data_IF_989338767807
#
_entry.id   IF_989338767807
#
_cell.length_a   1.000
_cell.length_b   1.000
_cell.length_c   1.000
_cell.angle_alpha   90.00
_cell.angle_beta   90.00
_cell.angle_gamma   90.00
#
_symmetry.space_group_name_H-M   'P 1'
#
loop_
_entity.id
_entity.type
_entity.pdbx_description
1 polymer ?
#
# COMPACT_ATOMS: atom_id res chain seq x y z
N UNK A 1 0.30 -45.97 -8.04
CA UNK A 1 -1.04 -44.70 -7.80
C UNK A 1 -1.00 -44.21 -5.99
N UNK A 2 -1.06 -45.08 -4.95
CA UNK A 2 -0.70 -44.86 -3.84
C UNK A 2 0.56 -44.31 -2.93
N UNK A 3 1.59 -44.84 -3.93
CA UNK A 3 2.50 -45.30 -3.52
C UNK A 3 3.48 -43.53 -4.12
N UNK A 4 3.42 -43.48 -5.40
CA UNK A 4 3.47 -41.78 -5.96
C UNK A 4 2.73 -40.91 -5.06
N UNK A 5 2.08 -40.85 -4.25
CA UNK A 5 0.94 -39.85 -3.91
C UNK A 5 2.02 -39.56 -2.16
N UNK A 6 2.44 -40.67 -1.42
CA UNK A 6 3.49 -40.44 -0.71
C UNK A 6 4.37 -39.87 -0.91
N UNK A 7 5.63 -40.38 -1.81
CA UNK A 7 6.85 -39.65 -2.72
C UNK A 7 6.45 -38.39 -2.83
N UNK A 8 5.19 -37.96 -2.95
CA UNK A 8 4.55 -36.10 -3.20
C UNK A 8 4.91 -35.28 -2.26
N UNK A 9 3.89 -35.99 -1.38
CA UNK A 9 4.16 -35.18 0.05
C UNK A 9 5.49 -35.03 0.90
N UNK A 10 6.15 -35.89 0.56
CA UNK A 10 7.73 -36.20 1.30
C UNK A 10 8.48 -34.90 0.55
N UNK A 11 8.49 -35.02 -1.22
CA UNK A 11 9.11 -33.92 -1.58
C UNK A 11 8.45 -32.12 -1.12
N UNK A 12 7.20 -32.34 -0.68
CA UNK A 12 6.53 -30.77 -0.45
C UNK A 12 7.22 -30.44 1.26
N UNK A 13 7.27 -32.11 2.13
CA UNK A 13 8.11 -31.70 3.59
C UNK A 13 9.63 -31.19 3.10
N UNK A 14 10.00 -31.76 2.36
CA UNK A 14 11.58 -31.30 1.96
C UNK A 14 11.77 -29.79 1.61
N UNK A 15 10.85 -29.46 0.80
CA UNK A 15 10.58 -27.86 0.31
C UNK A 15 10.66 -27.32 1.84
N UNK A 16 9.66 -27.52 2.55
CA UNK A 16 8.96 -27.08 3.61
C UNK A 16 10.59 -26.68 4.94
N UNK A 17 11.09 -27.30 4.85
CA UNK A 17 12.41 -27.81 5.67
C UNK A 17 13.34 -27.01 5.44
N UNK A 18 14.10 -27.22 3.61
CA UNK A 18 14.73 -26.08 2.81
C UNK A 18 13.76 -24.59 3.18
N UNK A 19 12.97 -23.80 3.41
CA UNK A 19 12.59 -22.81 3.29
C UNK A 19 12.19 -22.67 4.56
N UNK A 20 12.68 -23.09 5.47
CA UNK A 20 12.46 -22.36 7.05
C UNK A 20 13.15 -21.32 7.31
N UNK A 21 14.65 -21.21 6.49
CA UNK A 21 15.05 -20.12 6.89
C UNK A 21 14.81 -18.99 5.70
N UNK A 22 14.14 -19.49 4.85
CA UNK A 22 13.90 -18.30 3.93
C UNK A 22 12.95 -17.03 4.38
N UNK A 23 13.19 -15.98 3.76
CA UNK A 23 12.62 -14.90 3.97
C UNK A 23 11.09 -14.93 3.93
N UNK A 24 10.10 -13.72 4.53
CA UNK A 24 8.98 -14.23 4.44
C UNK A 24 8.63 -13.11 3.55
N UNK A 25 7.53 -13.96 2.85
CA UNK A 25 6.62 -12.87 1.57
C UNK A 25 6.35 -14.00 0.44
N UNK A 26 5.33 -13.09 -0.23
CA UNK A 26 4.67 -13.61 -1.29
C UNK A 26 5.31 -14.35 -2.17
N UNK A 27 6.66 -13.88 -2.49
CA UNK A 27 7.43 -13.83 -3.52
C UNK A 27 8.45 -15.24 -3.15
N UNK A 28 8.40 -15.64 -1.75
CA UNK A 28 8.94 -17.14 -1.52
C UNK A 28 8.30 -17.81 -1.76
N UNK A 29 6.39 -17.76 -1.08
CA UNK A 29 6.18 -18.64 -1.24
C UNK A 29 5.36 -19.14 -2.81
N UNK A 30 5.49 -17.62 -3.78
CA UNK A 30 5.20 -18.53 -5.56
C UNK A 30 6.37 -18.98 -5.74
N UNK A 31 7.51 -18.71 -5.05
CA UNK A 31 8.78 -19.71 -5.82
C UNK A 31 8.89 -21.33 -5.04
N UNK A 32 8.55 -21.28 -3.58
CA UNK A 32 8.09 -22.49 -3.34
C UNK A 32 7.46 -23.53 -4.43
N UNK A 33 6.26 -22.66 -4.96
CA UNK A 33 4.84 -23.55 -4.97
C UNK A 33 5.18 -23.51 -6.66
N UNK A 34 6.13 -22.86 -7.62
CA UNK A 34 6.57 -23.12 -8.65
C UNK A 34 7.31 -24.03 -8.46
N UNK A 35 8.66 -24.44 -7.64
CA UNK A 35 9.62 -25.47 -7.30
C UNK A 35 9.30 -26.87 -7.26
N UNK A 36 7.92 -26.77 -6.56
CA UNK A 36 7.35 -28.18 -5.70
C UNK A 36 6.58 -28.57 -7.39
N UNK A 37 6.12 -27.73 -8.17
CA UNK A 37 5.63 -27.94 -9.25
C UNK A 37 6.29 -28.83 -10.28
N UNK A 38 7.85 -27.85 -10.48
CA UNK A 38 8.65 -28.81 -11.27
C UNK A 38 9.37 -30.10 -10.72
N UNK A 39 9.52 -30.15 -9.45
CA UNK A 39 10.09 -31.60 -8.59
C UNK A 39 9.15 -32.32 -9.41
N UNK A 40 7.61 -32.29 -9.17
CA UNK A 40 7.15 -33.03 -8.87
C UNK A 40 6.83 -34.14 -10.49
N UNK A 41 6.92 -32.71 -11.55
CA UNK A 41 6.84 -33.21 -13.23
C UNK A 41 8.29 -33.96 -13.44
N UNK A 42 9.55 -33.19 -12.95
CA UNK A 42 10.82 -34.41 -12.99
C UNK A 42 10.72 -35.77 -12.14
N UNK A 43 9.69 -35.53 -11.15
CA UNK A 43 9.50 -37.01 -10.30
C UNK A 43 8.33 -38.12 -11.10
N UNK A 44 7.35 -37.37 -11.91
CA UNK A 44 6.84 -38.19 -12.99
C UNK A 44 7.37 -38.62 -14.22
N UNK A 45 8.24 -37.57 -14.53
CA UNK A 45 8.59 -38.05 -15.70
C UNK A 45 9.97 -38.89 -15.77
N UNK A 46 10.69 -39.38 -14.16
CA UNK A 46 11.70 -40.03 -13.94
C UNK A 46 10.87 -41.77 -13.78
N UNK A 47 9.73 -41.52 -13.60
CA UNK A 47 8.99 -43.08 -12.89
C UNK A 47 8.19 -43.56 -14.14
N UNK A 48 7.85 -42.56 -15.07
CA UNK A 48 7.70 -42.84 -16.49
C UNK A 48 8.74 -42.90 -17.61
N UNK A 49 9.99 -43.30 -16.74
CA UNK A 49 11.24 -43.59 -17.43
C UNK A 49 11.60 -44.60 -17.16
N UNK A 50 10.84 -46.00 -16.09
CA UNK A 50 10.44 -46.83 -15.79
C UNK A 50 11.76 -46.73 -14.25
N UNK A 51 12.14 -45.32 -13.78
CA UNK A 51 12.94 -45.59 -12.84
C UNK A 51 11.75 -45.94 -11.21
N UNK A 52 12.54 -46.64 -10.16
CA UNK A 52 11.96 -47.19 -9.39
C UNK A 52 11.46 -45.65 -8.55
N UNK A 53 10.40 -45.73 -7.71
CA UNK A 53 9.58 -44.43 -7.20
C UNK A 53 10.69 -43.62 -5.75
N UNK A 54 11.29 -44.43 -5.66
CA UNK A 54 12.29 -44.15 -4.22
C UNK A 54 13.94 -43.23 -4.85
N UNK A 55 14.08 -44.42 -5.93
CA UNK A 55 15.16 -43.60 -6.54
C UNK A 55 14.86 -42.14 -7.30
N UNK A 56 13.95 -42.13 -8.11
CA UNK A 56 13.47 -40.82 -8.59
C UNK A 56 13.32 -39.65 -7.66
N UNK A 57 12.99 -40.08 -6.42
CA UNK A 57 12.94 -39.14 -5.22
C UNK A 57 14.13 -38.93 -5.13
N UNK A 58 15.44 -39.71 -4.92
CA UNK A 58 16.53 -39.48 -4.25
C UNK A 58 17.46 -38.56 -5.75
N UNK A 59 17.29 -38.79 -6.81
CA UNK A 59 17.69 -38.00 -7.82
C UNK A 59 17.21 -36.62 -8.02
N UNK A 60 15.57 -36.28 -7.63
CA UNK A 60 15.08 -35.33 -8.06
C UNK A 60 15.38 -34.08 -6.65
N UNK A 61 15.66 -34.76 -5.21
CA UNK A 61 16.08 -33.81 -4.47
C UNK A 61 17.86 -33.21 -4.69
N UNK A 62 18.97 -34.39 -5.13
CA UNK A 62 19.80 -34.10 -5.27
C UNK A 62 20.00 -33.07 -6.43
N UNK A 63 19.27 -32.95 -7.47
CA UNK A 63 19.25 -32.33 -8.38
C UNK A 63 18.83 -30.48 -8.45
N UNK A 64 18.38 -29.88 -7.24
CA UNK A 64 17.48 -28.72 -6.98
C UNK A 64 18.99 -28.13 -6.08
N UNK A 65 20.27 -28.52 -5.74
CA UNK A 65 20.95 -27.60 -5.53
C UNK A 65 20.68 -27.04 -3.60
N UNK A 66 21.68 -26.62 -3.50
CA UNK A 66 21.55 -26.04 -1.98
C UNK A 66 20.64 -25.16 -1.24
N UNK A 67 20.40 -24.93 -0.63
CA UNK A 67 19.32 -23.93 0.28
C UNK A 67 20.19 -22.60 0.28
N UNK A 68 21.32 -21.95 0.32
CA UNK A 68 21.94 -21.15 0.04
C UNK A 68 21.78 -20.69 -1.72
N UNK A 69 22.00 -21.38 -2.77
CA UNK A 69 21.70 -21.45 -3.84
C UNK A 69 20.25 -20.85 -4.63
N UNK A 70 19.13 -21.69 -3.73
CA UNK A 70 17.94 -21.41 -4.08
C UNK A 70 17.25 -19.99 -3.33
N UNK A 71 18.01 -19.20 -2.18
CA UNK A 71 18.10 -18.28 -1.23
C UNK A 71 18.33 -17.47 -2.18
N UNK A 72 19.29 -17.40 -2.94
CA UNK A 72 20.20 -16.38 -4.03
C UNK A 72 19.07 -16.60 -4.55
N UNK A 73 18.89 -17.42 -5.85
CA UNK A 73 18.44 -17.56 -6.88
C UNK A 73 16.82 -16.19 -6.41
N UNK A 74 16.27 -16.83 -5.47
CA UNK A 74 14.98 -15.99 -5.30
C UNK A 74 15.07 -14.88 -4.43
N UNK A 75 16.73 -14.20 -4.28
CA UNK A 75 16.65 -12.99 -3.56
C UNK A 75 17.11 -12.14 -5.08
N UNK A 76 17.19 -13.20 -5.94
CA UNK A 76 17.72 -12.24 -7.58
C UNK A 76 16.22 -11.92 -8.36
N UNK A 77 15.50 -12.96 -7.77
CA UNK A 77 13.63 -13.06 -8.52
C UNK A 77 13.37 -11.86 -7.55
N UNK A 78 13.09 -11.73 -6.86
CA UNK A 78 13.15 -10.61 -5.58
C UNK A 78 13.30 -9.06 -6.08
N UNK A 79 14.83 -8.85 -6.42
CA UNK A 79 15.29 -7.79 -6.55
C UNK A 79 14.31 -6.94 -7.94
N UNK A 80 14.13 -5.45 -8.01
CA UNK A 80 13.13 -4.85 -9.31
C UNK A 80 14.56 -4.69 -10.48
N UNK A 81 14.17 -5.51 -11.06
CA UNK A 81 15.02 -5.41 -12.58
C UNK A 81 14.79 -3.73 -12.92
N UNK A 82 16.00 -3.15 -13.60
CA UNK A 82 16.32 -2.43 -14.50
C UNK A 82 14.52 -2.04 -15.09
N UNK A 83 14.16 -2.78 -15.24
CA UNK A 83 12.90 -2.44 -16.37
C UNK A 83 11.69 -1.59 -14.95
N UNK A 84 11.30 -2.71 -13.98
CA UNK A 84 10.45 -2.42 -13.24
C UNK A 84 10.68 -0.91 -12.25
N UNK A 85 11.96 -1.08 -12.02
CA UNK A 85 12.48 0.56 -11.34
C UNK A 85 12.24 1.52 -12.60
N UNK A 86 12.11 1.30 -13.99
CA UNK A 86 11.58 2.28 -14.93
C UNK A 86 10.37 2.55 -14.69
N UNK A 87 9.87 1.53 -15.09
CA UNK A 87 8.08 1.20 -15.03
C UNK A 87 7.47 2.30 -13.74
N UNK A 88 8.20 1.68 -12.41
CA UNK A 88 7.84 2.44 -11.42
C UNK A 88 8.17 3.45 -11.52
N UNK A 89 9.01 4.64 -11.98
CA UNK A 89 9.65 5.54 -11.93
C UNK A 89 8.40 6.33 -12.83
N UNK A 90 8.08 5.77 -14.72
CA UNK A 90 7.42 6.38 -15.03
C UNK A 90 5.84 6.65 -14.62
N UNK A 91 5.21 5.49 -13.69
CA UNK A 91 4.11 6.08 -13.08
C UNK A 91 3.83 6.56 -12.31
N UNK A 92 4.98 7.26 -11.52
CA UNK A 92 5.06 8.26 -10.04
C UNK A 92 5.24 8.87 -10.67
N UNK A 93 6.19 9.48 -12.13
CA UNK A 93 5.96 10.67 -12.84
C UNK A 93 4.55 11.43 -12.69
N UNK A 94 3.68 10.19 -13.98
CA UNK A 94 2.57 10.43 -13.92
C UNK A 94 1.20 10.82 -12.41
N UNK A 95 1.18 10.34 -11.55
CA UNK A 95 0.61 10.28 -10.53
C UNK A 95 1.51 11.57 -9.91
N UNK A 96 2.81 12.39 -9.87
CA UNK A 96 3.18 13.37 -9.45
C UNK A 96 2.73 14.46 -10.39
N UNK A 97 1.97 14.51 -11.82
CA UNK A 97 1.73 15.18 -12.92
C UNK A 97 0.31 15.22 -12.61
N UNK A 98 -0.85 14.54 -12.46
CA UNK A 98 -2.36 14.45 -11.84
C UNK A 98 -1.78 14.99 -10.42
N UNK A 99 -1.59 15.21 -10.04
CA UNK A 99 -1.46 15.65 -8.15
C UNK A 99 -1.03 17.60 -8.45
N UNK A 100 0.00 17.82 -8.81
CA UNK A 100 0.35 19.19 -9.33
C UNK A 100 -0.95 19.96 -10.12
N UNK A 101 -1.55 19.20 -11.02
CA UNK A 101 -2.72 19.39 -12.14
C UNK A 101 -3.56 19.73 -11.48
N UNK A 102 -3.85 18.66 -10.28
CA UNK A 102 -5.09 18.94 -9.35
C UNK A 102 -5.04 20.52 -7.94
N UNK A 103 -3.60 20.52 -7.90
CA UNK A 103 -3.72 21.04 -7.18
C UNK A 103 -3.16 23.06 -7.74
N UNK A 104 -3.83 23.27 -9.02
CA UNK A 104 -3.49 24.01 -9.94
C UNK A 104 -5.36 24.36 -10.11
N UNK A 105 -5.89 23.26 -10.73
CA UNK A 105 -7.15 23.17 -10.39
C UNK A 105 -8.18 23.99 -8.99
N UNK A 106 -7.88 23.46 -7.99
CA UNK A 106 -7.66 24.23 -6.46
C UNK A 106 -7.78 25.47 -6.85
N UNK A 107 -6.40 26.05 -6.73
CA UNK A 107 -5.84 27.50 -6.99
C UNK A 107 -6.94 28.21 -7.90
N UNK A 108 -7.11 27.67 -9.05
CA UNK A 108 -8.02 28.19 -10.25
C UNK A 108 -9.33 28.09 -9.66
N UNK A 109 -9.92 27.36 -8.99
CA UNK A 109 -11.40 27.08 -8.27
C UNK A 109 -11.98 28.13 -8.14
N UNK A 110 -11.82 29.48 -7.72
CA UNK A 110 -12.59 30.66 -6.84
C UNK A 110 -12.71 31.68 -8.15
N UNK A 111 -12.35 31.31 -9.57
CA UNK A 111 -11.87 32.66 -10.56
C UNK A 111 -13.25 32.41 -11.44
N UNK A 112 -14.03 31.45 -11.65
CA UNK A 112 -15.02 31.63 -12.04
C UNK A 112 -15.91 32.55 -11.22
N UNK A 113 -16.21 32.27 -9.88
CA UNK A 113 -17.06 32.51 -9.13
C UNK A 113 -16.64 34.44 -8.68
N UNK A 114 -15.09 34.70 -8.55
CA UNK A 114 -14.48 36.01 -9.08
C UNK A 114 -15.02 36.99 -10.53
N UNK A 115 -15.44 36.25 -11.53
CA UNK A 115 -15.37 36.54 -12.73
C UNK A 115 -17.07 36.74 -12.41
N UNK A 116 -17.48 35.93 -11.72
CA UNK A 116 -19.53 35.59 -12.19
C UNK A 116 -19.38 37.12 -11.23
N UNK A 117 -19.47 37.43 -9.94
CA UNK A 117 -19.33 38.69 -9.37
C UNK A 117 -18.92 39.76 -9.98
N UNK A 118 -17.50 39.95 -10.99
CA UNK A 118 -17.63 41.03 -11.70
C UNK A 118 -17.64 41.71 -12.90
N UNK A 119 -18.47 40.98 -13.63
CA UNK A 119 -19.72 40.84 -14.54
C UNK A 119 -20.74 41.33 -14.58
N UNK A 120 -21.57 40.21 -13.69
CA UNK A 120 -23.16 40.99 -13.23
C UNK A 120 -23.35 40.96 -12.15
N UNK A 121 -24.23 41.58 -11.55
CA UNK A 121 -24.67 41.49 -9.74
C UNK A 121 -25.81 40.47 -9.60
N UNK A 122 -26.18 39.76 -10.60
CA UNK A 122 -27.34 38.78 -11.11
C UNK A 122 -26.89 37.88 -9.68
N UNK A 123 -27.99 37.27 -8.85
CA UNK A 123 -28.00 36.12 -7.96
C UNK A 123 -28.01 34.88 -9.37
N UNK A 124 -28.47 34.61 -10.28
CA UNK A 124 -28.64 33.85 -10.87
C UNK A 124 -26.47 33.41 -11.58
N UNK A 125 -25.94 34.19 -12.03
CA UNK A 125 -24.76 33.99 -12.23
C UNK A 125 -23.92 34.05 -11.35
N UNK A 126 -24.25 34.86 -10.09
CA UNK A 126 -23.32 34.01 -8.57
C UNK A 126 -23.13 32.81 -8.28
N UNK A 127 -24.64 32.29 -8.71
CA UNK A 127 -25.20 30.47 -7.89
C UNK A 127 -24.33 29.92 -8.67
N UNK A 128 -24.51 30.27 -10.29
CA UNK A 128 -23.27 29.54 -11.44
C UNK A 128 -22.15 29.15 -11.46
N UNK A 129 -21.94 30.78 -10.82
CA UNK A 129 -20.11 31.01 -10.42
C UNK A 129 -19.81 29.28 -9.74
N UNK A 130 -20.66 29.60 -8.01
CA UNK A 130 -20.18 28.96 -7.34
C UNK A 130 -20.80 27.67 -7.65
N UNK A 131 -21.76 27.12 -8.51
CA UNK A 131 -21.95 25.96 -8.96
C UNK A 131 -20.42 24.98 -9.94
N UNK A 132 -20.23 25.90 -10.54
CA UNK A 132 -18.40 25.56 -11.36
C UNK A 132 -17.58 25.92 -10.11
N UNK A 133 -17.56 26.79 -9.71
CA UNK A 133 -16.24 25.79 -8.43
C UNK A 133 -16.32 25.04 -7.70
N UNK A 134 -17.84 24.43 -7.19
CA UNK A 134 -17.48 23.17 -6.89
C UNK A 134 -17.76 21.97 -8.15
N UNK A 135 -17.83 22.03 -9.34
CA UNK A 135 -17.29 21.00 -9.88
C UNK A 135 -15.97 20.89 -10.32
N UNK A 136 -14.77 22.07 -10.40
CA UNK A 136 -13.89 22.41 -10.26
C UNK A 136 -13.26 21.21 -9.00
N UNK A 137 -13.68 21.77 -7.98
CA UNK A 137 -12.76 21.04 -7.02
C UNK A 137 -13.43 19.81 -6.49
N UNK A 138 -14.12 19.06 -7.19
CA UNK A 138 -14.73 17.70 -7.29
C UNK A 138 -13.73 16.90 -8.12
N UNK A 139 -13.57 17.52 -9.47
CA UNK A 139 -12.71 17.03 -10.53
C UNK A 139 -11.43 17.20 -10.24
N UNK A 140 -10.77 18.21 -9.31
CA UNK A 140 -9.20 17.94 -8.82
C UNK A 140 -9.24 16.70 -7.32
N UNK A 141 -10.73 16.80 -6.75
CA UNK A 141 -10.28 15.98 -5.69
C UNK A 141 -10.32 14.72 -6.50
N UNK A 142 -11.21 14.34 -7.39
CA UNK A 142 -10.98 12.79 -8.45
C UNK A 142 -9.71 12.58 -8.61
N UNK A 143 -8.80 13.36 -8.91
CA UNK A 143 -7.67 13.63 -9.84
C UNK A 143 -6.40 13.37 -8.81
N UNK A 144 -6.37 13.68 -7.54
CA UNK A 144 -5.67 13.73 -6.40
C UNK A 144 -6.07 11.68 -6.25
N UNK A 145 -7.58 11.87 -5.68
CA UNK A 145 -7.82 10.24 -5.60
C UNK A 145 -7.24 9.08 -6.63
N UNK A 146 -7.43 9.14 -7.79
CA UNK A 146 -7.17 8.57 -8.57
C UNK A 146 -4.90 8.50 -9.14
N UNK A 147 -4.24 9.73 -8.89
CA UNK A 147 -3.19 9.84 -8.26
C UNK A 147 -2.34 9.26 -7.40
N UNK A 148 -3.36 8.98 -6.25
CA UNK A 148 -2.94 8.23 -4.86
C UNK A 148 -3.19 6.79 -4.84
N UNK A 149 -4.38 6.09 -6.25
CA UNK A 149 -4.39 4.97 -5.96
C UNK A 149 -3.46 4.02 -6.97
N UNK A 150 -3.17 4.92 -7.81
CA UNK A 150 -1.77 4.47 -9.09
C UNK A 150 -1.05 4.14 -8.12
N UNK A 151 -0.13 4.98 -7.05
CA UNK A 151 0.69 4.92 -6.32
C UNK A 151 0.73 4.00 -5.59
N UNK A 152 -0.12 3.40 -4.86
CA UNK A 152 -0.75 2.02 -4.19
C UNK A 152 0.15 1.13 -4.51
N UNK A 153 -0.37 0.96 -5.69
CA UNK A 153 -0.18 -0.80 -6.46
C UNK A 153 1.24 -0.89 -6.68
N UNK A 154 2.03 0.33 -6.71
CA UNK A 154 3.59 0.01 -6.69
C UNK A 154 4.05 -0.11 -5.61
N UNK A 155 3.87 0.85 -4.24
CA UNK A 155 4.22 0.42 -2.71
C UNK A 155 4.03 -1.00 -2.43
N UNK A 156 2.95 -1.80 -2.90
CA UNK A 156 2.58 -3.10 -2.44
C UNK A 156 3.94 -4.52 -2.95
N UNK A 157 4.43 -3.87 -4.14
CA UNK A 157 5.45 -4.25 -4.85
C UNK A 157 7.19 -3.84 -3.86
N UNK A 158 7.52 -2.89 -3.66
CA UNK A 158 8.19 -2.51 -2.52
C UNK A 158 8.49 -3.06 -1.74
N UNK A 159 7.44 -3.79 -0.97
CA UNK A 159 7.73 -3.89 0.56
C UNK A 159 8.08 -5.51 0.95
N UNK A 160 7.67 -6.28 -0.94
CA UNK A 160 8.15 -7.79 -0.79
C UNK A 160 9.58 -8.08 -0.99
N UNK A 161 10.62 -7.25 -1.34
CA UNK A 161 12.11 -6.76 -1.24
C UNK A 161 11.90 -7.24 0.19
N UNK A 162 13.03 -7.94 0.88
CA UNK A 162 13.58 -7.87 2.36
C UNK A 162 14.91 -7.19 2.36
N UNK A 163 14.68 -6.16 2.42
CA UNK A 163 15.72 -4.99 2.28
C UNK A 163 15.59 -3.43 2.83
N UNK A 164 15.83 -3.30 3.74
CA UNK A 164 16.36 -1.73 4.34
C UNK A 164 14.74 -1.33 5.46
N UNK A 165 13.80 -2.00 5.24
CA UNK A 165 12.81 -1.34 6.59
C UNK A 165 13.07 -2.49 8.00
N UNK A 166 13.88 -3.35 8.07
CA UNK A 166 14.65 -3.56 9.24
C UNK A 166 14.81 -2.92 10.49
N UNK A 167 14.54 -1.39 9.95
CA UNK A 167 15.23 -0.08 11.21
C UNK A 167 14.09 0.95 11.47
N UNK A 168 12.81 0.49 10.78
CA UNK A 168 11.50 0.73 11.00
C UNK A 168 10.41 0.37 11.94
N UNK A 169 10.60 -1.10 12.05
CA UNK A 169 9.59 -1.80 12.80
C UNK A 169 9.80 -1.50 14.45
N UNK A 170 9.81 0.22 15.28
CA UNK A 170 9.40 0.27 16.04
C UNK A 170 8.52 1.56 16.55
N UNK A 171 7.58 1.10 15.46
CA UNK A 171 6.33 2.15 15.41
C UNK A 171 5.05 1.21 15.28
N UNK A 172 5.17 0.30 15.61
CA UNK A 172 4.19 -0.90 16.09
C UNK A 172 3.04 -0.06 16.90
N UNK A 173 3.28 0.72 17.50
CA UNK A 173 2.67 1.39 18.93
C UNK A 173 1.91 2.05 18.16
N UNK A 174 0.82 0.54 18.05
CA UNK A 174 -1.00 0.71 18.57
C UNK A 174 -1.90 1.23 17.03
N UNK A 175 -2.41 0.04 16.39
CA UNK A 175 -3.60 0.52 15.63
C UNK A 175 -4.64 1.24 16.36
N UNK A 176 -4.72 1.21 17.64
CA UNK A 176 -5.85 2.05 18.58
C UNK A 176 -4.99 3.85 18.83
N UNK A 177 -4.41 4.11 18.34
CA UNK A 177 -3.27 5.37 18.34
C UNK A 177 -4.21 6.27 16.61
N UNK A 178 -4.06 5.45 15.80
CA UNK A 178 -4.33 5.52 14.22
C UNK A 178 -5.95 5.69 14.62
N UNK A 179 -6.74 4.81 15.13
CA UNK A 179 -8.14 4.96 15.39
C UNK A 179 -8.53 6.11 16.08
N UNK A 180 -7.99 6.04 17.28
CA UNK A 180 -8.25 7.64 18.23
C UNK A 180 -8.10 8.99 17.11
N UNK A 181 -7.26 8.99 16.62
CA UNK A 181 -6.91 10.02 15.78
C UNK A 181 -7.48 10.48 15.13
N UNK A 182 -7.99 9.47 14.03
CA UNK A 182 -9.57 9.71 13.12
C UNK A 182 -10.44 10.20 13.71
N UNK A 183 -11.15 9.49 15.07
CA UNK A 183 -12.12 9.46 15.81
C UNK A 183 -12.16 11.19 15.89
N UNK A 184 -11.37 11.71 17.02
CA UNK A 184 -10.82 12.62 17.07
C UNK A 184 -11.14 13.91 16.19
N UNK A 185 -10.46 13.41 15.02
CA UNK A 185 -10.78 14.21 13.80
C UNK A 185 -12.54 14.92 13.32
N UNK A 186 -13.08 13.49 13.43
CA UNK A 186 -14.34 13.79 13.25
C UNK A 186 -15.19 14.42 14.27
N UNK A 187 -14.86 14.08 14.96
CA UNK A 187 -15.25 15.04 16.33
C UNK A 187 -15.01 16.50 16.59
N UNK A 188 -13.91 16.95 16.17
CA UNK A 188 -13.48 18.18 15.82
C UNK A 188 -14.22 18.76 14.55
N UNK A 189 -14.42 17.99 13.80
CA UNK A 189 -14.95 18.61 12.61
C UNK A 189 -16.84 18.21 12.93
N UNK A 190 -17.80 18.17 13.43
CA UNK A 190 -18.82 17.98 13.77
C UNK A 190 -18.86 18.87 15.35
N UNK A 191 -18.07 19.07 16.26
CA UNK A 191 -17.95 20.71 16.84
C UNK A 191 -18.40 21.46 15.83
N UNK A 192 -17.07 21.37 15.30
CA UNK A 192 -16.50 23.23 14.37
C UNK A 192 -18.01 23.40 13.78
N UNK A 193 -18.97 22.25 12.82
CA UNK A 193 -19.92 22.40 12.30
C UNK A 193 -21.28 22.97 13.31
N UNK A 194 -21.30 22.37 14.03
CA UNK A 194 -22.58 22.18 15.36
C UNK A 194 -22.04 24.03 15.68
N UNK A 195 -21.26 24.30 16.04
CA UNK A 195 -20.92 26.18 16.42
C UNK A 195 -20.94 26.72 15.55
N UNK A 196 -20.67 26.56 14.56
CA UNK A 196 -20.95 27.58 12.93
C UNK A 196 -22.47 27.65 12.94
N UNK A 197 -23.18 26.65 12.70
CA UNK A 197 -24.13 26.97 12.18
C UNK A 197 -25.38 27.19 13.64
N UNK A 198 -25.15 27.00 14.40
CA UNK A 198 -25.62 27.99 15.89
C UNK A 198 -24.97 29.79 15.67
N UNK A 199 -23.93 29.60 15.55
CA UNK A 199 -23.27 31.03 15.98
C UNK A 199 -22.98 31.65 14.24
N UNK A 200 -23.49 30.92 13.25
CA UNK A 200 -23.45 32.02 11.76
C UNK A 200 -21.70 33.04 11.76
N UNK A 201 -21.31 32.28 12.95
CA UNK A 201 -19.84 33.33 12.81
C UNK A 201 -18.93 32.58 12.48
N UNK A 202 -18.93 32.07 11.23
CA UNK A 202 -17.86 31.43 10.06
C UNK A 202 -16.24 31.81 10.23
N UNK A 203 -16.51 32.99 10.87
CA UNK A 203 -14.78 33.74 10.46
C UNK A 203 -14.13 33.55 12.18
N UNK A 204 -14.91 33.25 13.15
CA UNK A 204 -14.50 33.30 14.57
C UNK A 204 -14.67 31.27 15.06
N UNK A 205 -14.82 30.78 14.51
CA UNK A 205 -15.08 29.16 14.52
C UNK A 205 -14.11 28.28 13.99
N UNK A 206 -13.14 28.56 13.11
CA UNK A 206 -12.09 28.44 12.83
C UNK A 206 -11.05 28.01 13.50
N UNK A 207 -10.89 29.00 14.68
CA UNK A 207 -10.01 28.75 15.66
C UNK A 207 -10.16 27.11 16.32
N UNK A 208 -11.16 26.43 16.68
CA UNK A 208 -11.42 25.08 16.86
C UNK A 208 -10.37 24.48 16.12
N UNK A 209 -9.93 24.30 14.82
CA UNK A 209 -9.11 23.66 14.22
C UNK A 209 -7.31 23.55 15.16
N UNK A 210 -6.43 24.83 15.25
CA UNK A 210 -5.90 24.61 16.01
C UNK A 210 -5.50 24.30 17.54
N UNK A 211 -6.83 24.74 18.37
CA UNK A 211 -7.09 23.89 19.71
C UNK A 211 -7.24 22.64 19.37
N UNK A 212 -7.69 22.33 18.75
CA UNK A 212 -7.47 20.72 18.37
C UNK A 212 -7.06 19.75 17.81
N UNK A 213 -5.82 20.61 17.33
CA UNK A 213 -4.53 20.32 16.82
C UNK A 213 -4.03 20.18 17.93
N UNK A 214 -3.97 21.37 18.98
CA UNK A 214 -3.28 21.35 20.45
C UNK A 214 -3.09 20.29 20.97
N UNK A 215 -4.54 19.68 21.04
CA UNK A 215 -5.28 18.66 22.04
C UNK A 215 -4.55 17.50 21.43
N UNK A 216 -4.43 17.30 20.75
CA UNK A 216 -4.12 15.77 19.53
C UNK A 216 -2.38 15.82 20.29
N UNK A 217 -1.89 16.83 19.98
CA UNK A 217 -0.21 16.66 20.65
C UNK A 217 0.26 16.52 21.92
N UNK A 218 -0.96 16.71 22.37
CA UNK A 218 -0.74 16.96 23.94
C UNK A 218 -1.37 15.30 24.37
N UNK A 219 -2.15 14.91 24.03
CA UNK A 219 -2.44 13.51 23.92
C UNK A 219 -1.60 12.57 23.46
N UNK A 220 -0.31 12.88 22.21
CA UNK A 220 0.39 12.05 21.90
C UNK A 220 1.55 11.96 22.71
N UNK A 221 1.84 13.22 23.87
CA UNK A 221 2.95 13.64 24.69
C UNK A 221 2.24 12.78 26.44
N UNK A 222 1.08 12.44 26.32
CA UNK A 222 0.77 11.72 27.37
C UNK A 222 0.25 10.31 27.39
N UNK A 223 0.60 9.81 26.01
CA UNK A 223 0.51 8.62 26.28
C UNK A 223 2.19 7.89 25.63
N UNK A 224 2.69 8.82 25.32
CA UNK A 224 4.60 8.46 25.09
C UNK A 224 4.79 8.17 26.29
N UNK A 225 4.82 9.17 27.50
CA UNK A 225 4.81 8.84 29.07
C UNK A 225 4.22 7.97 29.27
N UNK A 226 3.04 7.43 29.17
CA UNK A 226 2.10 6.47 29.87
C UNK A 226 3.34 5.10 28.81
N UNK A 227 3.51 5.15 28.29
CA UNK A 227 3.85 3.44 26.95
C UNK A 227 5.67 3.28 27.38
N UNK A 228 5.92 4.39 28.36
CA UNK A 228 7.81 4.67 28.96
C UNK A 228 8.10 3.26 30.14
N UNK A 229 7.14 2.38 30.59
CA UNK A 229 7.40 1.51 31.82
C UNK A 229 7.69 0.01 31.24
#
# INVERSE_FOLDING_TARGET
MYESNDMKEKLRAYLDLTFAGAPAGKEAEEFKEELYADMCDKYDDLVDSGMSEGEAYNRVISGIGTPDELFEELNRKSQPNQADIERAAKVRRKANLLTSLAIALYILSPVPVMLASAFSDSDRVSILGACMLFLIVAAATFLIVYASSMRSQFKGREKSAPSVKAKEKENERSPLRKAVGSAIWIVIVAVYLCVSFWTSAWHLTWLIFPIGAAINNIIDAAIALKGGK
#
